data_IF_156873566392
#
_entry.id   IF_156873566392
#
_cell.length_a   1.000
_cell.length_b   1.000
_cell.length_c   1.000
_cell.angle_alpha   90.00
_cell.angle_beta   90.00
_cell.angle_gamma   90.00
#
_symmetry.space_group_name_H-M   'P 1'
#
loop_
_entity.id
_entity.type
_entity.pdbx_description
1 polymer ?
#
# COMPACT_ATOMS: atom_id res chain seq x y z
N UNK A 1 -3.71 7.50 5.59
CA UNK A 1 -2.90 6.56 5.27
C UNK A 1 -1.39 7.26 4.31
N UNK A 2 -2.11 7.52 3.16
CA UNK A 2 -0.84 7.79 2.18
C UNK A 2 -0.11 9.00 2.44
N UNK A 3 0.13 9.63 3.93
CA UNK A 3 1.41 10.29 5.01
C UNK A 3 2.01 9.53 5.18
N UNK A 4 1.43 8.15 6.19
CA UNK A 4 1.93 7.44 7.46
C UNK A 4 3.27 6.27 6.16
N UNK A 5 2.49 5.78 4.79
CA UNK A 5 3.64 5.48 3.98
C UNK A 5 4.78 6.59 3.44
N UNK A 6 4.47 7.72 3.16
CA UNK A 6 5.61 8.29 2.72
C UNK A 6 6.45 8.25 3.60
N UNK A 7 6.37 9.01 5.31
CA UNK A 7 7.27 9.29 6.09
C UNK A 7 7.63 7.86 6.42
N UNK A 8 7.55 6.44 6.44
CA UNK A 8 8.10 5.20 6.57
C UNK A 8 9.10 5.56 5.43
N UNK A 9 8.49 5.85 3.88
CA UNK A 9 9.53 5.66 3.00
C UNK A 9 10.83 6.46 3.00
N UNK A 10 10.53 7.95 3.30
CA UNK A 10 11.66 8.57 3.75
C UNK A 10 12.79 8.24 4.56
N UNK A 11 12.37 7.71 5.66
CA UNK A 11 13.16 7.21 6.49
C UNK A 11 13.96 5.67 6.34
N UNK A 12 14.14 5.37 5.12
CA UNK A 12 14.47 3.82 4.54
C UNK A 12 15.70 4.24 4.71
N UNK A 13 16.87 3.90 4.38
CA UNK A 13 18.48 3.61 4.63
C UNK A 13 18.83 3.47 2.93
N UNK A 14 19.01 4.01 2.17
CA UNK A 14 19.97 3.87 0.63
C UNK A 14 20.72 2.83 0.54
N UNK A 15 21.01 2.17 1.30
CA UNK A 15 21.43 0.46 1.43
C UNK A 15 20.41 -0.57 1.48
N UNK A 16 19.57 -0.53 2.07
CA UNK A 16 18.29 -1.09 1.73
C UNK A 16 17.59 -1.20 0.73
N UNK A 17 17.78 -2.01 -0.32
CA UNK A 17 17.76 -2.12 -1.99
C UNK A 17 15.92 -2.47 -2.00
N UNK A 18 15.10 -3.07 -0.93
CA UNK A 18 13.91 -3.68 -0.90
C UNK A 18 13.57 -3.81 0.84
N UNK A 19 12.43 -3.19 1.33
CA UNK A 19 11.88 -3.65 2.43
C UNK A 19 10.49 -4.01 1.81
N UNK A 20 9.81 -5.38 2.63
CA UNK A 20 8.66 -5.31 2.76
C UNK A 20 7.52 -5.36 4.08
N UNK A 21 6.77 -5.19 4.67
CA UNK A 21 6.47 -4.87 5.49
C UNK A 21 4.43 -5.45 5.91
N UNK A 22 4.01 -6.18 6.64
CA UNK A 22 2.98 -7.08 6.64
C UNK A 22 2.06 -5.70 7.70
N UNK A 23 1.25 -5.44 7.45
CA UNK A 23 0.50 -4.46 8.56
C UNK A 23 -1.03 -5.09 8.37
N UNK A 24 -1.71 -5.03 9.68
CA UNK A 24 -3.14 -5.62 9.40
C UNK A 24 -3.93 -4.09 9.10
N UNK A 25 -4.99 -4.54 8.88
CA UNK A 25 -5.69 -3.01 8.45
C UNK A 25 -6.80 -3.29 9.98
N UNK A 26 -7.53 -1.58 9.55
CA UNK A 26 -8.24 -1.87 11.26
C UNK A 26 -9.63 -2.75 10.27
N UNK A 27 -9.63 -3.54 11.56
CA UNK A 27 -11.06 -4.45 11.46
C UNK A 27 -12.26 -3.49 11.35
N UNK A 28 -12.80 -2.50 11.86
CA UNK A 28 -13.72 -1.91 11.60
C UNK A 28 -13.83 -1.00 10.36
N UNK A 29 -12.74 -0.72 9.46
CA UNK A 29 -13.12 -0.21 8.14
C UNK A 29 -12.95 -1.16 7.04
N UNK A 30 -11.80 -2.19 7.30
CA UNK A 30 -11.47 -3.47 6.18
C UNK A 30 -11.26 -4.75 7.16
N UNK A 31 -12.42 -5.38 7.41
CA UNK A 31 -12.04 -6.68 8.39
C UNK A 31 -11.33 -7.60 7.97
N UNK A 32 -10.69 -8.60 8.10
CA UNK A 32 -9.86 -9.84 7.82
C UNK A 32 -9.07 -9.30 6.30
N UNK A 33 -8.58 -8.06 6.71
CA UNK A 33 -7.37 -7.94 5.67
C UNK A 33 -6.29 -7.30 6.38
N UNK A 34 -5.03 -7.96 5.69
CA UNK A 34 -3.86 -7.88 6.03
C UNK A 34 -2.91 -6.43 4.87
N UNK A 35 -2.43 -6.09 4.79
CA UNK A 35 -1.70 -4.92 3.47
C UNK A 35 -0.51 -5.31 3.76
N UNK A 36 0.05 -6.41 2.43
CA UNK A 36 1.60 -6.08 2.53
C UNK A 36 1.87 -5.32 1.59
N UNK A 37 2.68 -4.10 2.15
CA UNK A 37 3.76 -2.98 1.27
C UNK A 37 4.96 -3.33 1.35
N UNK A 38 5.35 -3.29 -0.72
CA UNK A 38 6.63 -3.71 -0.77
C UNK A 38 6.84 -2.56 -1.60
N UNK A 39 8.77 -1.99 -0.94
CA UNK A 39 8.88 -0.56 -1.38
C UNK A 39 10.17 -0.66 -1.68
N UNK A 40 10.82 0.16 -2.74
CA UNK A 40 11.94 -0.02 -3.53
C UNK A 40 12.31 1.47 -4.06
N UNK A 41 13.20 1.74 -4.67
CA UNK A 41 13.51 2.79 -5.29
C UNK A 41 13.05 3.14 -6.62
N UNK A 42 12.22 2.26 -7.24
CA UNK A 42 11.77 2.04 -8.72
C UNK A 42 9.98 1.61 -8.73
N UNK A 43 9.99 1.26 -7.53
CA UNK A 43 8.49 0.60 -7.11
C UNK A 43 7.89 0.57 -6.08
N UNK A 44 6.29 0.64 -5.78
CA UNK A 44 5.66 0.29 -4.98
C UNK A 44 4.76 -0.56 -5.50
N UNK A 45 4.52 -1.62 -4.38
CA UNK A 45 3.56 -2.55 -4.67
C UNK A 45 2.77 -2.44 -3.01
N UNK A 46 1.64 -2.43 -3.21
CA UNK A 46 0.46 -3.01 -2.13
C UNK A 46 -0.30 -4.04 -2.56
N UNK A 47 -0.30 -5.12 -1.57
CA UNK A 47 -1.12 -6.39 -2.07
C UNK A 47 -2.13 -6.50 -0.94
N UNK A 48 -3.19 -6.07 -1.36
CA UNK A 48 -4.12 -6.51 0.23
C UNK A 48 -4.94 -7.76 0.07
N UNK A 49 -4.76 -8.80 1.14
CA UNK A 49 -4.75 -9.70 1.17
C UNK A 49 -6.25 -9.77 2.55
N UNK A 50 -7.51 -10.38 1.74
CA UNK A 50 -8.71 -10.06 2.75
C UNK A 50 -9.29 -11.62 2.37
N UNK A 51 -10.22 -12.07 3.83
CA UNK A 51 -11.17 -13.15 3.12
C UNK A 51 -12.57 -12.69 3.52
N UNK A 52 -12.85 -11.29 3.46
CA UNK A 52 -14.17 -10.67 3.83
C UNK A 52 -14.62 -9.91 1.92
N UNK A 53 -15.40 -10.46 1.48
CA UNK A 53 -16.21 -10.15 0.45
C UNK A 53 -16.14 -8.68 0.43
N UNK A 54 -17.02 -8.32 1.57
CA UNK A 54 -17.06 -6.59 1.80
C UNK A 54 -15.94 -6.12 2.10
N UNK A 55 -14.63 -5.88 2.42
CA UNK A 55 -13.48 -5.64 2.28
C UNK A 55 -12.56 -5.51 1.03
N UNK A 56 -12.85 -7.10 -0.05
CA UNK A 56 -12.58 -7.30 -1.48
C UNK A 56 -12.99 -6.02 -2.06
N UNK A 57 -14.76 -5.64 -2.17
CA UNK A 57 -15.32 -5.17 -2.67
C UNK A 57 -15.14 -3.54 -2.68
N UNK A 58 -14.67 -3.06 -1.31
CA UNK A 58 -14.21 -1.75 -1.02
C UNK A 58 -12.70 -1.23 -1.89
N UNK A 59 -12.22 -2.43 -1.30
CA UNK A 59 -10.27 -2.14 -2.13
C UNK A 59 -10.49 -2.00 -3.54
N UNK A 60 -10.98 -2.85 -3.96
CA UNK A 60 -11.24 -2.72 -5.69
C UNK A 60 -12.24 -1.36 -5.98
N UNK A 61 -12.87 -0.88 -5.79
CA UNK A 61 -14.00 0.46 -5.95
C UNK A 61 -12.83 1.49 -5.46
N UNK A 62 -11.87 1.68 -4.58
CA UNK A 62 -11.38 2.61 -3.78
C UNK A 62 -10.09 2.64 -4.79
N UNK A 63 -9.71 1.40 -5.26
CA UNK A 63 -8.17 1.46 -5.75
C UNK A 63 -7.64 2.84 -7.03
N UNK A 64 -8.65 2.94 -7.71
CA UNK A 64 -8.37 3.98 -8.66
C UNK A 64 -8.16 5.60 -7.77
N UNK A 65 -8.78 5.62 -6.84
CA UNK A 65 -8.54 6.84 -5.89
C UNK A 65 -7.56 6.54 -5.37
N UNK A 66 -7.26 5.45 -4.62
CA UNK A 66 -5.85 5.37 -3.92
C UNK A 66 -4.98 5.83 -4.88
N UNK A 67 -4.31 4.97 -6.27
CA UNK A 67 -3.28 5.13 -7.31
C UNK A 67 -2.99 6.64 -7.28
N UNK A 68 -4.37 7.36 -7.77
CA UNK A 68 -4.21 8.85 -7.60
C UNK A 68 -3.54 10.09 -7.06
N UNK A 69 -3.97 9.47 -5.50
CA UNK A 69 -3.52 9.87 -4.42
C UNK A 69 -1.79 9.77 -4.14
N UNK A 70 -1.90 8.41 -4.45
CA UNK A 70 -0.32 7.93 -4.17
C UNK A 70 0.87 8.30 -5.29
N UNK A 71 0.25 8.40 -6.70
CA UNK A 71 0.97 9.08 -7.57
C UNK A 71 1.56 11.00 -7.40
N UNK A 72 -0.10 11.79 -6.83
CA UNK A 72 0.63 12.67 -6.53
C UNK A 72 1.65 13.04 -5.36
N UNK A 73 2.43 11.89 -4.25
CA UNK A 73 3.26 11.81 -3.49
C UNK A 73 4.80 11.89 -4.63
N UNK A 74 5.31 13.10 -4.04
CA UNK A 74 6.73 13.59 -4.89
C UNK A 74 8.01 12.17 -4.37
N UNK A 75 7.57 12.02 -3.03
CA UNK A 75 9.03 10.77 -2.82
C UNK A 75 8.22 9.55 -2.55
N UNK A 76 7.41 9.47 -3.40
CA UNK A 76 6.73 7.74 -3.90
C UNK A 76 7.47 7.56 -5.58
N UNK A 77 7.73 6.17 -5.84
CA UNK A 77 7.88 5.84 -6.65
C UNK A 77 7.11 5.95 -7.80
N UNK A 78 7.89 6.18 -9.17
CA UNK A 78 6.65 6.32 -10.22
C UNK A 78 5.87 4.84 -10.55
N UNK A 79 6.49 3.98 -10.26
CA UNK A 79 6.14 1.97 -10.52
C UNK A 79 5.60 1.43 -9.40
N UNK A 80 4.23 2.60 -9.10
CA UNK A 80 3.02 2.05 -8.55
C UNK A 80 2.04 0.63 -8.60
N UNK A 81 2.03 -0.26 -7.88
CA UNK A 81 1.26 -1.29 -8.25
C UNK A 81 0.14 -1.85 -7.01
N UNK A 82 -0.67 -1.85 -7.19
CA UNK A 82 -2.08 -2.50 -6.37
C UNK A 82 -2.91 -3.38 -6.56
N UNK A 83 -2.75 -4.12 -6.42
CA UNK A 83 -3.55 -6.24 -6.24
C UNK A 83 -4.32 -6.22 -4.84
N UNK A 84 -4.93 -7.21 -5.49
CA UNK A 84 -6.26 -7.89 -4.19
C UNK A 84 -6.13 -9.09 -4.41
N UNK A 85 -5.92 -9.90 -3.28
CA UNK A 85 -5.67 -11.29 -3.20
C UNK A 85 -6.68 -11.71 -2.60
#
# INVERSE_FOLDING_TARGET
MASTIATLCARADPAIVNWTVTIPMDPAVLPETTLQLSLSPHWLALRFSTLSPQSHHLVCRYRPRLLEQLERLPQLPHGIDIEVL
#
